data_IF_530013759119
#
_entry.id   IF_530013759119
#
_cell.length_a   1.000
_cell.length_b   1.000
_cell.length_c   1.000
_cell.angle_alpha   90.00
_cell.angle_beta   90.00
_cell.angle_gamma   90.00
#
_symmetry.space_group_name_H-M   'P 1'
#
loop_
_entity.id
_entity.type
_entity.pdbx_description
1 polymer ?
#
# COMPACT_ATOMS: atom_id res chain seq x y z
N UNK A 1 -10.24 9.60 -1.51
CA UNK A 1 -10.64 7.89 -2.46
C UNK A 1 -11.22 8.10 -3.96
N UNK A 2 -11.81 9.23 -4.33
CA UNK A 2 -12.45 9.55 -5.17
C UNK A 2 -11.59 9.12 -6.62
N UNK A 3 -10.17 9.87 -7.10
CA UNK A 3 -9.59 9.24 -7.66
C UNK A 3 -9.06 7.76 -8.20
N UNK A 4 -9.26 7.13 -6.61
CA UNK A 4 -8.39 5.80 -7.29
C UNK A 4 -10.08 5.26 -7.60
N UNK A 5 -11.61 5.47 -7.04
CA UNK A 5 -12.42 4.87 -7.12
C UNK A 5 -12.74 5.16 -8.59
N UNK A 6 -12.62 6.48 -9.25
CA UNK A 6 -13.27 6.50 -10.56
C UNK A 6 -12.30 7.10 -11.93
N UNK A 7 -11.02 7.06 -11.66
CA UNK A 7 -10.30 7.53 -12.25
C UNK A 7 -9.31 6.34 -12.95
N UNK A 8 -8.82 6.14 -13.97
CA UNK A 8 -7.45 5.09 -14.36
C UNK A 8 -6.69 5.36 -13.72
N UNK A 9 -6.11 3.92 -13.97
CA UNK A 9 -4.83 3.18 -12.31
C UNK A 9 -4.12 4.63 -12.74
N UNK A 10 -3.06 4.73 -14.23
CA UNK A 10 -2.29 6.35 -14.47
C UNK A 10 -2.74 6.80 -14.16
N UNK A 11 -3.68 7.52 -14.20
CA UNK A 11 -3.75 9.24 -13.43
C UNK A 11 -4.25 8.83 -12.16
N UNK A 12 -4.23 8.17 -11.15
CA UNK A 12 -4.17 7.37 -9.89
C UNK A 12 -2.81 7.77 -9.66
N UNK A 13 -1.85 6.91 -10.52
CA UNK A 13 -0.36 7.03 -9.82
C UNK A 13 0.35 8.46 -10.29
N UNK A 14 -0.26 8.47 -11.43
CA UNK A 14 0.75 10.10 -11.53
C UNK A 14 0.17 11.04 -10.47
N UNK A 15 -1.12 11.41 -10.05
CA UNK A 15 -1.50 12.07 -8.74
C UNK A 15 -0.99 11.71 -7.64
N UNK A 16 -0.83 10.18 -7.17
CA UNK A 16 0.19 10.08 -5.92
C UNK A 16 1.57 10.84 -6.11
N UNK A 17 2.21 10.38 -6.87
CA UNK A 17 3.46 10.65 -7.11
C UNK A 17 3.66 12.61 -7.43
N UNK A 18 2.67 13.24 -7.52
CA UNK A 18 2.75 14.85 -7.60
C UNK A 18 1.86 14.90 -6.03
N UNK A 19 1.60 14.14 -5.37
CA UNK A 19 1.19 14.45 -3.84
C UNK A 19 2.42 14.21 -3.09
N UNK A 20 3.51 12.96 -3.66
CA UNK A 20 4.65 12.96 -2.77
C UNK A 20 5.79 13.87 -3.21
N UNK A 21 5.56 14.37 -4.04
CA UNK A 21 6.66 15.80 -4.41
C UNK A 21 6.27 17.15 -4.20
N UNK A 22 4.93 17.31 -4.27
CA UNK A 22 4.34 19.08 -3.60
C UNK A 22 4.06 18.88 -2.29
N UNK A 23 3.18 17.69 -2.12
CA UNK A 23 2.38 18.00 -0.16
C UNK A 23 1.72 18.79 -0.30
N UNK A 24 1.02 19.27 -1.57
CA UNK A 24 0.20 20.07 -1.42
C UNK A 24 -1.21 19.86 -1.91
N UNK A 25 -2.59 19.89 -1.10
CA UNK A 25 -3.56 19.48 -0.78
C UNK A 25 -4.40 20.37 -1.61
N UNK A 26 -4.48 21.86 -1.88
CA UNK A 26 -5.17 22.18 -3.08
C UNK A 26 -5.09 22.27 -4.26
N UNK A 27 -3.68 21.61 -4.85
CA UNK A 27 -3.22 20.87 -5.94
C UNK A 27 -4.03 19.83 -6.23
N UNK A 28 -3.87 19.02 -5.29
CA UNK A 28 -4.54 17.73 -5.14
C UNK A 28 -5.86 17.55 -5.52
N UNK A 29 -6.94 18.55 -5.01
CA UNK A 29 -7.88 18.75 -4.43
C UNK A 29 -8.59 19.45 -6.13
N UNK A 30 -7.69 20.58 -6.89
CA UNK A 30 -8.49 20.91 -8.16
C UNK A 30 -7.90 19.83 -9.00
N UNK A 31 -6.95 18.75 -8.93
CA UNK A 31 -6.85 17.96 -9.88
C UNK A 31 -7.96 16.62 -9.76
N UNK A 32 -8.11 16.43 -8.47
CA UNK A 32 -9.19 15.57 -8.43
C UNK A 32 -10.88 15.72 -9.12
N UNK A 33 -10.71 17.41 -9.23
CA UNK A 33 -12.23 18.40 -9.44
C UNK A 33 -13.18 18.43 -8.46
N UNK A 34 -13.38 19.45 -8.38
CA UNK A 34 -14.20 20.05 -7.06
C UNK A 34 -15.54 19.08 -6.97
N UNK A 35 -15.67 18.17 -6.30
CA UNK A 35 -16.64 17.25 -6.24
C UNK A 35 -16.77 17.20 -4.92
N UNK A 36 -17.88 18.04 -4.05
CA UNK A 36 -18.27 18.08 -2.85
C UNK A 36 -19.20 16.89 -2.83
N UNK A 37 -18.86 15.67 -2.65
CA UNK A 37 -19.15 14.38 -2.57
C UNK A 37 -18.43 14.01 -1.44
N UNK A 38 -19.48 13.21 -0.62
CA UNK A 38 -19.37 12.60 0.75
C UNK A 38 -18.78 11.57 0.16
N UNK A 39 -17.59 11.15 0.55
CA UNK A 39 -16.67 9.87 0.47
C UNK A 39 -17.22 9.16 1.28
N UNK A 40 -17.48 7.78 0.36
CA UNK A 40 -17.16 6.66 1.09
C UNK A 40 -15.87 5.82 1.92
N UNK A 41 -15.64 6.32 3.19
CA UNK A 41 -14.10 5.42 3.55
C UNK A 41 -14.34 4.42 4.04
N UNK A 42 -15.74 3.51 4.33
CA UNK A 42 -15.69 2.17 4.74
C UNK A 42 -14.41 1.37 4.19
N UNK A 43 -13.63 1.60 2.99
CA UNK A 43 -12.82 0.90 2.75
C UNK A 43 -11.43 0.97 3.42
N UNK A 44 -11.26 2.46 4.19
CA UNK A 44 -10.40 2.77 4.78
C UNK A 44 -10.38 2.73 6.56
N UNK A 45 -11.57 2.64 6.60
CA UNK A 45 -11.66 2.40 8.17
C UNK A 45 -11.58 0.88 8.64
N UNK A 46 -12.12 0.22 7.17
CA UNK A 46 -12.01 -1.66 7.75
C UNK A 46 -10.48 -1.94 7.56
N UNK A 47 -9.78 -1.51 6.76
CA UNK A 47 -8.25 -1.38 6.26
C UNK A 47 -7.53 -0.81 7.59
N UNK A 48 -7.44 0.29 8.85
CA UNK A 48 -7.45 0.50 9.58
C UNK A 48 -7.68 -0.22 10.69
N UNK A 49 -8.89 -1.14 10.68
CA UNK A 49 -9.45 -1.88 11.82
C UNK A 49 -8.36 -2.94 11.51
N UNK A 50 -8.56 -3.87 10.62
CA UNK A 50 -7.60 -5.50 9.92
C UNK A 50 -5.87 -5.22 10.41
N UNK A 51 -5.66 -3.59 9.78
CA UNK A 51 -3.79 -3.27 10.34
C UNK A 51 -3.59 -3.09 11.56
N UNK A 52 -5.05 -2.87 12.61
CA UNK A 52 -4.64 -2.91 13.97
C UNK A 52 -4.67 -4.29 14.68
N UNK A 53 -5.77 -4.82 14.31
CA UNK A 53 -5.74 -6.33 14.58
C UNK A 53 -4.63 -7.51 14.19
N UNK A 54 -4.09 -7.26 13.26
CA UNK A 54 -2.88 -7.63 12.66
C UNK A 54 -1.18 -7.55 13.46
N UNK A 55 -1.90 -5.76 14.07
CA UNK A 55 -0.28 -5.40 14.51
C UNK A 55 0.25 -4.71 14.01
N UNK A 56 -0.41 -3.82 12.76
CA UNK A 56 0.69 -3.13 11.84
C UNK A 56 0.16 -1.79 12.48
N UNK A 57 0.85 -1.18 13.04
CA UNK A 57 0.95 -0.09 13.98
C UNK A 57 1.57 1.17 13.39
N UNK A 58 2.59 0.78 12.53
CA UNK A 58 3.74 1.84 12.07
C UNK A 58 3.49 1.73 10.26
N UNK A 59 4.07 3.02 9.74
CA UNK A 59 4.18 2.78 8.55
C UNK A 59 4.98 4.00 7.84
N UNK A 60 6.09 3.23 7.17
CA UNK A 60 5.42 1.95 5.66
C UNK A 60 5.75 0.59 6.57
N UNK A 61 4.76 -0.21 6.19
CA UNK A 61 4.93 -1.70 6.37
C UNK A 61 4.53 -2.22 5.00
N UNK A 62 5.74 -3.15 4.54
CA UNK A 62 5.19 -3.60 3.44
C UNK A 62 5.62 -5.01 3.59
N UNK A 63 4.17 -5.46 2.76
CA UNK A 63 3.97 -7.51 2.84
C UNK A 63 4.57 -7.76 1.85
N UNK A 64 5.22 -9.11 1.90
CA UNK A 64 5.70 -9.62 0.34
C UNK A 64 5.02 -10.98 1.14
N UNK A 65 3.62 -11.90 0.32
CA UNK A 65 2.89 -13.09 0.42
C UNK A 65 2.94 -13.43 1.99
N UNK A 66 2.69 -12.19 3.32
CA UNK A 66 2.24 -12.33 4.18
C UNK A 66 3.72 -12.26 5.14
N UNK A 67 4.47 -12.44 4.50
CA UNK A 67 6.31 -11.96 5.50
C UNK A 67 6.63 -10.46 5.37
N UNK A 68 6.63 -9.78 6.75
CA UNK A 68 7.24 -7.96 6.40
C UNK A 68 8.47 -8.04 6.43
N UNK A 69 8.56 -6.82 5.10
CA UNK A 69 10.19 -6.55 4.58
C UNK A 69 10.68 -6.06 5.87
N UNK A 70 12.16 -6.59 5.85
CA UNK A 70 12.75 -6.14 7.19
C UNK A 70 13.06 -4.41 6.85
N UNK A 71 13.22 -3.97 7.60
CA UNK A 71 13.46 -2.53 8.30
C UNK A 71 15.21 -2.16 7.94
N UNK A 72 15.88 -3.60 7.95
CA UNK A 72 17.65 -3.10 7.68
C UNK A 72 17.46 -3.32 6.12
N UNK A 73 16.49 -3.60 5.42
CA UNK A 73 17.09 -3.50 3.92
C UNK A 73 16.69 -2.14 3.14
N UNK A 74 17.52 -1.76 2.41
CA UNK A 74 16.73 -1.01 1.19
C UNK A 74 16.24 -0.58 0.49
N UNK A 75 14.43 -0.07 0.16
CA UNK A 75 13.89 -0.81 -0.62
C UNK A 75 13.92 -1.25 -2.05
N UNK A 76 15.65 -0.46 -2.37
CA UNK A 76 15.98 -1.39 -3.64
C UNK A 76 16.33 -3.03 -3.53
N UNK A 77 16.41 -3.42 -2.40
CA UNK A 77 16.93 -4.89 -2.16
C UNK A 77 15.47 -5.41 -2.13
N UNK A 78 14.38 -5.11 -2.25
CA UNK A 78 13.32 -5.83 -1.81
C UNK A 78 13.62 -7.60 -3.25
N UNK A 79 14.17 -7.34 -4.13
CA UNK A 79 14.88 -8.62 -5.07
C UNK A 79 15.12 -9.24 -4.38
N UNK A 80 16.57 -9.12 -3.18
CA UNK A 80 16.92 -9.73 -1.96
C UNK A 80 16.44 -10.74 -1.17
N UNK A 81 15.11 -10.17 -0.76
CA UNK A 81 14.05 -10.61 0.11
C UNK A 81 13.44 -11.57 -0.46
N UNK A 82 12.55 -11.45 -1.91
CA UNK A 82 12.15 -12.50 -2.47
C UNK A 82 12.90 -13.88 -2.90
N UNK A 83 13.56 -13.15 -3.02
CA UNK A 83 14.38 -14.47 -3.69
C UNK A 83 14.84 -15.15 -2.26
N UNK A 84 14.91 -14.83 -1.13
CA UNK A 84 14.99 -15.66 0.20
C UNK A 84 13.74 -16.17 0.68
N UNK A 85 12.76 -15.60 0.59
CA UNK A 85 11.28 -16.50 0.45
C UNK A 85 11.16 -17.58 -0.31
N UNK A 86 11.78 -17.40 -1.04
CA UNK A 86 11.52 -18.03 -2.82
C UNK A 86 12.37 -19.61 -1.80
N UNK A 87 13.29 -19.58 -1.75
CA UNK A 87 14.22 -20.21 -1.29
C UNK A 87 14.44 -20.97 -0.10
N UNK A 88 13.23 -20.41 0.72
CA UNK A 88 12.73 -20.80 2.52
C UNK A 88 11.85 -21.95 2.16
N UNK A 89 12.58 -23.16 2.18
CA UNK A 89 12.02 -24.65 2.55
C UNK A 89 11.27 -24.68 3.99
N UNK A 90 11.07 -24.06 4.82
CA UNK A 90 9.64 -23.74 5.47
C UNK A 90 8.73 -23.31 5.69
N UNK A 91 8.60 -22.38 4.45
CA UNK A 91 7.66 -21.53 3.73
C UNK A 91 7.11 -22.22 2.71
N UNK A 92 7.78 -22.93 1.92
CA UNK A 92 7.39 -23.77 0.99
C UNK A 92 6.27 -24.94 1.31
N UNK A 93 7.13 -25.63 2.30
CA UNK A 93 6.80 -26.38 3.09
C UNK A 93 5.41 -26.07 3.90
N UNK A 94 4.86 -25.46 4.06
CA UNK A 94 3.79 -24.69 5.19
C UNK A 94 2.72 -23.99 3.47
N UNK A 95 2.73 -23.79 2.68
CA UNK A 95 1.92 -23.84 1.68
C UNK A 95 1.31 -24.86 0.86
N UNK A 96 2.05 -26.16 1.26
CA UNK A 96 1.72 -27.52 0.82
C UNK A 96 0.30 -28.28 2.14
N UNK A 97 0.06 -27.29 2.98
CA UNK A 97 -0.62 -28.16 4.03
C UNK A 97 -1.98 -27.63 3.88
N UNK A 98 -2.03 -26.57 3.06
CA UNK A 98 -3.21 -25.97 2.58
C UNK A 98 -4.13 -26.85 1.65
#
# INVERSE_FOLDING_TARGET
>A
MHIYKNKPEEEFLNTFQYWFETKDENKIKQKAGSISVQEDLSSLINMSAENRAAGLNFTPIILINGYQFPDKYDREDIYYFIDELIKDEEIINKKRNF
#
